data_IF_247588970169
#
_entry.id   IF_247588970169
#
_cell.length_a   1.000
_cell.length_b   1.000
_cell.length_c   1.000
_cell.angle_alpha   90.00
_cell.angle_beta   90.00
_cell.angle_gamma   90.00
#
_symmetry.space_group_name_H-M   'P 1'
#
loop_
_entity.id
_entity.type
_entity.pdbx_description
1 polymer ?
#
# COMPACT_ATOMS: atom_id res chain seq x y z
N UNK A 1 8.00 -0.47 -21.84
CA UNK A 1 9.41 -0.50 -23.36
C UNK A 1 10.14 0.79 -22.71
N UNK A 2 11.16 0.64 -21.53
CA UNK A 2 12.02 1.47 -21.60
C UNK A 2 13.42 0.96 -21.05
N UNK A 3 14.81 0.50 -21.57
CA UNK A 3 15.67 -0.03 -21.38
C UNK A 3 16.61 1.01 -21.27
N UNK A 4 17.85 1.22 -19.98
CA UNK A 4 18.70 2.20 -19.84
C UNK A 4 20.25 1.63 -20.16
N UNK A 5 20.35 1.88 -21.23
CA UNK A 5 22.05 1.41 -21.34
C UNK A 5 23.01 2.35 -20.84
N UNK A 6 23.81 1.89 -20.16
CA UNK A 6 24.82 2.39 -19.36
C UNK A 6 26.08 1.77 -20.07
N UNK A 7 26.57 2.63 -20.98
CA UNK A 7 28.43 1.57 -21.51
C UNK A 7 29.65 2.51 -20.41
N UNK A 8 29.96 1.98 -20.02
CA UNK A 8 31.52 2.90 -19.90
C UNK A 8 32.73 1.82 -19.70
N UNK A 9 33.43 2.02 -20.67
CA UNK A 9 35.02 1.27 -20.98
C UNK A 9 35.55 2.12 -20.79
N UNK A 10 36.58 1.85 -20.06
CA UNK A 10 38.22 2.59 -19.54
C UNK A 10 39.44 1.76 -20.13
N UNK A 11 39.67 1.84 -21.54
CA UNK A 11 41.18 1.11 -21.38
C UNK A 11 41.88 1.91 -20.70
N UNK A 12 43.36 1.11 -20.10
CA UNK A 12 44.46 1.60 -19.60
C UNK A 12 45.58 1.57 -21.01
N UNK A 13 45.49 2.36 -22.05
CA UNK A 13 47.00 2.08 -22.70
C UNK A 13 47.99 3.20 -22.68
N UNK A 14 48.86 1.81 -22.26
CA UNK A 14 50.36 1.99 -22.19
C UNK A 14 50.79 2.91 -23.23
N UNK A 15 51.16 3.85 -23.34
CA UNK A 15 52.65 4.56 -23.87
C UNK A 15 53.44 4.73 -23.20
N UNK A 16 54.82 4.82 -23.19
CA UNK A 16 55.87 5.23 -22.80
C UNK A 16 56.35 6.44 -23.57
N UNK A 17 57.39 6.98 -23.08
CA UNK A 17 58.07 8.33 -23.77
C UNK A 17 59.11 8.18 -22.98
N UNK A 18 60.62 8.44 -23.86
CA UNK A 18 61.44 8.71 -22.98
C UNK A 18 61.77 9.70 -22.88
N UNK A 19 62.60 9.79 -21.85
CA UNK A 19 63.44 11.47 -21.25
C UNK A 19 64.80 10.51 -20.63
N UNK A 20 66.02 10.39 -21.57
CA UNK A 20 67.18 10.52 -20.96
C UNK A 20 67.48 11.71 -20.40
N UNK A 21 67.95 12.10 -19.56
CA UNK A 21 69.49 12.28 -18.87
C UNK A 21 69.13 13.41 -17.71
N UNK A 22 70.12 12.82 -17.14
CA UNK A 22 70.67 13.20 -15.60
C UNK A 22 69.81 13.93 -14.74
N UNK A 23 69.75 12.89 -13.53
CA UNK A 23 70.26 13.15 -12.21
C UNK A 23 70.50 12.29 -11.45
N UNK A 24 71.59 11.92 -11.12
CA UNK A 24 72.19 10.50 -10.00
C UNK A 24 72.05 11.74 -8.59
N UNK A 25 71.72 11.13 -7.54
CA UNK A 25 71.80 11.57 -5.95
C UNK A 25 70.36 12.43 -5.89
N UNK A 26 69.94 11.51 -5.32
CA UNK A 26 68.67 11.28 -4.70
C UNK A 26 67.40 10.14 -4.67
N UNK A 27 68.30 8.83 -4.99
CA UNK A 27 67.05 7.58 -5.49
C UNK A 27 67.14 6.74 -3.69
N UNK A 28 67.75 7.02 -2.98
CA UNK A 28 68.18 6.00 -1.72
C UNK A 28 66.95 6.52 -0.33
N UNK A 29 66.39 7.12 -0.75
CA UNK A 29 64.92 7.58 0.31
C UNK A 29 63.65 7.51 -0.23
N UNK A 30 63.53 7.25 -1.48
CA UNK A 30 61.87 7.09 -1.56
C UNK A 30 61.31 5.78 -2.04
N UNK A 31 61.93 4.84 -1.48
CA UNK A 31 61.53 3.26 -1.49
C UNK A 31 60.74 2.70 -0.64
N UNK A 32 60.49 3.79 0.33
CA UNK A 32 60.19 3.51 1.97
C UNK A 32 58.74 4.39 1.85
N UNK A 33 58.38 4.87 1.26
CA UNK A 33 57.15 5.74 1.75
C UNK A 33 56.16 5.77 0.21
N UNK A 34 56.86 4.99 -0.63
CA UNK A 34 55.80 4.30 -2.00
C UNK A 34 54.75 2.72 -1.57
N UNK A 35 55.57 2.10 -0.43
CA UNK A 35 54.11 0.78 -0.03
C UNK A 35 53.55 1.44 1.17
N UNK A 36 53.88 2.73 1.85
CA UNK A 36 53.21 2.68 2.55
C UNK A 36 51.90 3.95 2.32
N UNK A 37 52.11 4.70 0.88
CA UNK A 37 51.09 5.39 0.22
C UNK A 37 50.08 4.35 -0.13
N UNK A 38 50.73 3.25 -1.05
CA UNK A 38 49.98 2.29 -1.57
C UNK A 38 48.58 1.58 -0.33
N UNK A 39 49.42 0.91 0.93
CA UNK A 39 48.70 0.86 2.06
C UNK A 39 47.44 1.81 2.39
N UNK A 40 47.91 2.85 2.34
CA UNK A 40 47.15 3.72 2.83
C UNK A 40 46.12 3.79 1.93
N UNK A 41 46.10 3.91 0.70
CA UNK A 41 45.07 4.01 -0.18
C UNK A 41 44.11 2.96 -0.11
N UNK A 42 44.46 1.58 -0.06
CA UNK A 42 44.14 0.43 -0.06
C UNK A 42 43.18 0.81 1.16
N UNK A 43 44.11 0.77 2.47
CA UNK A 43 42.84 1.47 3.45
C UNK A 43 41.90 2.39 3.74
N UNK A 44 42.23 3.27 2.27
CA UNK A 44 40.72 4.38 2.33
C UNK A 44 40.05 3.90 1.03
N UNK A 45 40.09 2.56 0.45
CA UNK A 45 39.13 2.12 -0.19
C UNK A 45 38.17 1.05 0.03
N UNK A 46 39.35 0.04 1.44
CA UNK A 46 38.64 -0.77 2.30
C UNK A 46 37.47 0.10 3.21
N UNK A 47 37.92 1.40 3.79
CA UNK A 47 37.11 1.87 4.71
C UNK A 47 35.65 2.82 3.66
N UNK A 48 35.92 2.97 2.43
CA UNK A 48 34.88 3.77 1.71
C UNK A 48 34.25 2.59 1.20
N UNK A 49 34.23 1.50 0.69
CA UNK A 49 33.74 0.35 0.83
C UNK A 49 33.05 -0.43 1.73
N UNK A 50 33.28 -0.26 2.87
CA UNK A 50 33.03 -1.20 4.20
C UNK A 50 31.59 -0.05 4.56
N UNK A 51 31.93 1.35 4.28
CA UNK A 51 30.91 1.92 4.64
C UNK A 51 29.46 2.26 3.42
N UNK A 52 30.12 1.75 2.26
CA UNK A 52 29.05 1.86 0.86
C UNK A 52 28.10 0.68 1.63
N UNK A 53 28.93 -1.00 1.92
CA UNK A 53 28.25 -2.15 1.59
C UNK A 53 27.28 -1.85 3.34
N UNK A 54 27.67 -0.99 4.33
CA UNK A 54 27.01 -0.53 5.25
C UNK A 54 25.84 0.01 5.14
N UNK A 55 25.94 0.82 4.38
CA UNK A 55 24.47 2.08 3.92
C UNK A 55 23.36 1.21 2.99
N UNK A 56 24.10 -0.04 2.10
CA UNK A 56 23.58 -1.16 1.72
C UNK A 56 22.78 -1.82 2.34
N UNK A 57 23.43 -2.31 3.30
CA UNK A 57 22.98 -3.35 4.66
C UNK A 57 21.50 -2.55 5.00
N UNK A 58 21.74 -0.97 5.35
CA UNK A 58 20.66 -0.44 6.40
C UNK A 58 19.58 -0.30 5.17
N UNK A 59 19.62 -0.04 4.06
CA UNK A 59 18.97 0.39 3.15
C UNK A 59 17.96 -0.79 2.80
N UNK A 60 18.65 -2.08 2.26
CA UNK A 60 18.03 -3.37 2.40
C UNK A 60 17.41 -3.72 3.46
N UNK A 61 17.67 -3.40 4.68
CA UNK A 61 16.61 -3.03 5.79
C UNK A 61 15.94 -2.58 5.61
N UNK A 62 15.72 -1.30 5.40
CA UNK A 62 14.24 -0.22 5.26
C UNK A 62 13.46 -0.98 3.98
N UNK A 63 14.05 -0.97 3.05
CA UNK A 63 13.23 -1.94 1.76
C UNK A 63 12.53 -2.62 2.24
N UNK A 64 12.98 -4.01 3.25
CA UNK A 64 12.53 -5.42 3.41
C UNK A 64 11.56 -4.94 4.48
N UNK A 65 11.92 -3.90 5.47
CA UNK A 65 10.76 -3.52 6.11
C UNK A 65 9.22 -2.69 5.72
N UNK A 66 9.81 -2.25 4.44
CA UNK A 66 8.62 -1.32 3.45
C UNK A 66 7.97 -2.57 3.20
N UNK A 67 8.90 -3.64 2.24
CA UNK A 67 7.60 -4.32 1.88
C UNK A 67 7.19 -5.56 2.65
N UNK A 68 7.47 -5.89 3.63
CA UNK A 68 6.56 -6.45 4.89
C UNK A 68 5.60 -5.86 5.14
N UNK A 69 5.60 -4.50 5.32
CA UNK A 69 4.14 -3.47 5.72
C UNK A 69 3.31 -2.80 4.85
N UNK A 70 3.77 -3.44 3.11
CA UNK A 70 2.84 -3.27 1.81
C UNK A 70 1.71 -4.56 1.95
N UNK A 71 2.62 -5.40 2.67
CA UNK A 71 2.14 -6.94 2.24
C UNK A 71 1.04 -6.88 3.63
N UNK A 72 1.24 -6.79 4.72
CA UNK A 72 0.63 -6.62 6.03
C UNK A 72 -0.73 -5.79 5.24
N UNK A 73 -0.55 -4.11 4.96
CA UNK A 73 -1.63 -3.52 4.57
C UNK A 73 -2.29 -4.38 3.68
N UNK A 74 -1.84 -5.03 2.31
CA UNK A 74 -2.89 -5.87 1.36
C UNK A 74 -3.46 -7.13 1.92
N UNK A 75 -2.99 -7.34 2.76
CA UNK A 75 -3.61 -8.54 3.24
C UNK A 75 -4.95 -8.35 4.64
N UNK A 76 -4.85 -7.17 4.98
CA UNK A 76 -5.99 -6.40 5.51
C UNK A 76 -7.01 -6.16 4.81
N UNK A 77 -6.80 -5.26 3.45
CA UNK A 77 -7.26 -4.83 2.56
C UNK A 77 -8.40 -5.84 1.86
N UNK A 78 -7.44 -7.09 1.68
CA UNK A 78 -7.85 -8.51 0.79
C UNK A 78 -9.18 -8.69 1.94
N UNK A 79 -9.30 -9.07 3.35
CA UNK A 79 -10.01 -9.53 4.90
C UNK A 79 -10.91 -8.52 4.89
N UNK A 80 -10.79 -6.92 5.15
CA UNK A 80 -11.91 -6.02 4.98
C UNK A 80 -13.06 -6.15 3.27
N UNK A 81 -12.39 -6.09 2.61
CA UNK A 81 -13.00 -6.09 1.03
C UNK A 81 -13.60 -7.90 1.44
N UNK A 82 -13.20 -9.25 1.51
CA UNK A 82 -14.04 -10.02 1.75
C UNK A 82 -15.01 -9.64 2.97
N UNK A 83 -14.92 -9.33 4.20
CA UNK A 83 -16.07 -8.90 5.23
C UNK A 83 -16.67 -8.09 4.41
N UNK A 84 -16.98 -6.92 4.04
CA UNK A 84 -17.67 -6.12 3.53
C UNK A 84 -18.81 -7.09 2.07
N UNK A 85 -18.02 -8.04 1.86
CA UNK A 85 -18.60 -8.62 0.53
C UNK A 85 -19.68 -9.64 1.03
N UNK A 86 -19.33 -10.22 1.78
CA UNK A 86 -20.23 -11.03 3.31
C UNK A 86 -21.21 -10.54 3.76
N UNK A 87 -21.30 -9.26 4.06
CA UNK A 87 -21.79 -8.52 4.81
C UNK A 87 -22.88 -7.82 3.94
N UNK A 88 -23.04 -7.57 2.57
CA UNK A 88 -23.49 -7.16 2.00
C UNK A 88 -24.75 -8.06 1.18
N UNK A 89 -24.07 -9.44 1.08
CA UNK A 89 -24.99 -10.43 0.59
C UNK A 89 -25.49 -11.02 1.41
N UNK A 90 -25.34 -10.82 2.74
CA UNK A 90 -26.02 -11.32 3.68
C UNK A 90 -27.15 -10.35 4.08
N UNK A 91 -27.31 -9.38 3.47
CA UNK A 91 -27.89 -8.35 3.93
C UNK A 91 -29.25 -8.58 2.56
N UNK A 92 -28.77 -8.73 1.21
CA UNK A 92 -29.37 -8.84 0.10
C UNK A 92 -30.36 -10.22 0.60
N UNK A 93 -29.55 -11.71 0.96
CA UNK A 93 -30.00 -13.05 1.43
C UNK A 93 -31.12 -12.82 2.46
N UNK A 94 -31.02 -11.68 3.07
CA UNK A 94 -31.86 -11.26 4.42
C UNK A 94 -31.15 -12.82 5.41
N UNK A 95 -30.02 -12.81 5.42
CA UNK A 95 -29.43 -14.22 6.54
C UNK A 95 -29.02 -13.40 7.93
N UNK A 96 -29.77 -13.41 8.50
CA UNK A 96 -29.58 -12.65 9.92
C UNK A 96 -28.75 -12.75 11.26
N UNK A 97 -28.38 -14.49 11.06
CA UNK A 97 -27.67 -15.25 11.86
C UNK A 97 -26.07 -14.30 11.09
N UNK A 98 -26.31 -14.47 10.01
CA UNK A 98 -24.52 -13.78 9.58
C UNK A 98 -24.51 -12.48 9.28
N UNK A 99 -25.76 -11.48 9.10
CA UNK A 99 -25.78 -9.89 9.65
C UNK A 99 -24.84 -10.26 11.35
N UNK A 100 -25.74 -10.56 11.81
CA UNK A 100 -25.06 -10.50 13.71
C UNK A 100 -23.88 -10.70 14.12
N UNK A 101 -23.06 -11.72 12.96
CA UNK A 101 -22.00 -12.27 13.43
C UNK A 101 -20.75 -11.12 12.93
N UNK A 102 -21.36 -10.63 11.53
CA UNK A 102 -20.68 -9.68 10.83
C UNK A 102 -20.76 -8.11 10.73
N UNK A 103 -21.41 -7.78 12.18
CA UNK A 103 -21.56 -6.52 12.43
C UNK A 103 -21.24 -6.25 13.83
N UNK A 104 -20.74 -4.99 13.52
CA UNK A 104 -20.22 -4.26 15.22
C UNK A 104 -21.39 -4.38 15.87
N UNK A 105 -21.87 -4.31 17.66
CA UNK A 105 -22.46 -3.79 18.18
C UNK A 105 -22.29 -2.45 18.28
N UNK A 106 -22.10 -1.58 17.50
CA UNK A 106 -22.88 -0.11 17.29
C UNK A 106 -24.30 0.08 16.72
N UNK A 107 -24.46 -1.09 15.42
CA UNK A 107 -25.33 -1.38 14.23
C UNK A 107 -26.31 -2.28 15.42
N UNK A 108 -27.85 -1.92 15.10
CA UNK A 108 -28.85 -2.73 15.23
C UNK A 108 -29.39 -3.34 14.17
N UNK A 109 -29.48 -4.98 13.75
CA UNK A 109 -29.72 -5.46 13.10
C UNK A 109 -31.05 -5.74 13.13
N UNK A 110 -32.24 -5.94 12.31
CA UNK A 110 -33.53 -5.73 11.99
C UNK A 110 -33.66 -6.43 10.77
N UNK A 111 -34.90 -7.23 10.77
CA UNK A 111 -35.48 -8.33 9.15
C UNK A 111 -35.41 -7.65 7.89
N UNK A 112 -35.64 -6.05 8.50
CA UNK A 112 -35.54 -5.22 7.20
C UNK A 112 -34.83 -4.19 7.02
N UNK A 113 -34.23 -3.88 8.08
CA UNK A 113 -33.46 -2.32 8.46
C UNK A 113 -32.11 -2.80 8.95
N UNK A 114 -31.16 -1.52 9.43
CA UNK A 114 -30.25 -1.52 10.04
C UNK A 114 -30.44 -0.36 10.91
N UNK A 115 -30.59 0.06 12.28
CA UNK A 115 -30.41 0.81 12.98
C UNK A 115 -29.27 1.60 13.28
N UNK A 116 -28.62 2.77 13.37
CA UNK A 116 -27.04 3.08 13.77
C UNK A 116 -27.57 4.48 14.67
N UNK A 117 -26.66 4.82 15.34
CA UNK A 117 -27.24 5.90 16.48
C UNK A 117 -26.48 7.09 15.59
N UNK A 118 -26.44 8.35 15.69
CA UNK A 118 -26.21 9.65 14.98
C UNK A 118 -26.60 10.48 15.64
N UNK A 119 -25.62 11.24 16.22
CA UNK A 119 -25.96 12.80 17.31
C UNK A 119 -27.59 12.19 18.43
N UNK A 120 -27.30 11.43 18.45
CA UNK A 120 -29.10 10.92 19.79
C UNK A 120 -29.99 10.46 19.31
N UNK A 121 -30.02 10.58 17.86
CA UNK A 121 -30.92 10.12 16.79
C UNK A 121 -30.98 8.49 15.56
N UNK A 122 -32.19 7.94 15.88
CA UNK A 122 -31.93 6.88 15.18
C UNK A 122 -32.11 7.02 13.81
N UNK A 123 -31.07 6.62 13.07
CA UNK A 123 -30.75 6.67 11.70
C UNK A 123 -31.23 4.93 11.16
N UNK A 124 -32.53 4.72 10.78
CA UNK A 124 -32.68 3.73 9.89
C UNK A 124 -32.35 3.49 8.49
N UNK A 125 -31.27 2.26 8.44
CA UNK A 125 -31.32 2.06 6.52
C UNK A 125 -31.88 0.88 6.14
N UNK A 126 -32.69 0.53 5.12
CA UNK A 126 -33.89 -0.19 4.64
C UNK A 126 -33.02 -1.26 3.70
N UNK A 127 -33.36 -2.44 3.91
CA UNK A 127 -32.59 -3.40 2.44
C UNK A 127 -33.15 -3.39 1.46
N UNK A 128 -34.51 -2.33 1.60
CA UNK A 128 -35.31 -2.33 0.06
C UNK A 128 -34.04 -0.70 -0.73
N UNK A 129 -33.60 -0.06 0.22
CA UNK A 129 -33.11 1.12 -0.17
C UNK A 129 -32.00 0.79 -0.96
N UNK A 130 -31.59 -0.66 -0.79
CA UNK A 130 -29.92 -0.81 -1.40
C UNK A 130 -30.64 -1.74 -2.35
N UNK A 131 -31.73 -2.67 -2.20
CA UNK A 131 -31.83 -3.47 -3.55
C UNK A 131 -31.79 -2.81 -4.60
N UNK A 132 -33.32 -1.52 -4.53
CA UNK A 132 -33.83 -0.64 -5.79
C UNK A 132 -33.21 -1.15 -7.13
N UNK A 133 -31.92 -0.72 -7.17
CA UNK A 133 -31.09 0.01 -8.52
C UNK A 133 -29.79 -0.66 -8.03
N UNK A 134 -28.95 -0.39 -7.38
CA UNK A 134 -27.39 -1.36 -7.29
C UNK A 134 -27.24 -2.06 -7.39
N UNK A 135 -28.35 -3.06 -6.95
CA UNK A 135 -27.71 -5.12 -7.01
C UNK A 135 -28.40 -5.78 -8.29
N UNK A 136 -29.29 -5.00 -8.58
CA UNK A 136 -30.35 -5.82 -9.89
C UNK A 136 -28.84 -6.13 -11.01
N UNK A 137 -27.59 -5.20 -11.07
CA UNK A 137 -26.62 -5.34 -11.74
C UNK A 137 -25.85 -6.16 -10.78
N UNK A 138 -25.29 -7.17 -11.03
CA UNK A 138 -24.68 -8.06 -10.28
C UNK A 138 -22.72 -7.87 -10.70
N UNK A 139 -23.23 -6.76 -9.74
CA UNK A 139 -21.39 -5.73 -9.33
C UNK A 139 -20.82 -5.97 -10.72
N UNK A 140 -21.14 -5.11 -11.59
CA UNK A 140 -20.28 -4.24 -12.58
C UNK A 140 -19.91 -2.99 -12.33
N UNK A 141 -18.52 -2.96 -11.85
CA UNK A 141 -17.72 -2.08 -11.80
C UNK A 141 -17.67 -1.31 -10.02
N UNK A 142 -16.68 -1.67 -9.12
CA UNK A 142 -16.72 -0.95 -8.02
C UNK A 142 -15.13 -0.09 -7.75
N UNK A 143 -15.32 1.28 -7.79
CA UNK A 143 -14.09 1.89 -7.28
C UNK A 143 -14.28 1.72 -5.73
N UNK A 144 -13.02 1.23 -5.53
CA UNK A 144 -13.14 1.09 -4.22
C UNK A 144 -12.01 2.41 -3.70
N UNK A 145 -12.69 3.35 -2.67
CA UNK A 145 -11.77 4.33 -2.50
C UNK A 145 -11.93 3.96 -0.70
N UNK A 146 -10.61 3.15 -0.98
CA UNK A 146 -10.26 3.52 0.84
C UNK A 146 -10.16 4.74 1.35
N UNK A 147 -10.61 4.58 2.59
CA UNK A 147 -10.51 5.68 3.64
C UNK A 147 -9.89 5.89 4.87
N UNK A 148 -9.10 5.49 5.88
CA UNK A 148 -8.96 4.64 6.70
C UNK A 148 -7.18 4.77 7.25
N UNK A 149 -6.87 4.22 8.33
CA UNK A 149 -5.67 3.98 8.40
C UNK A 149 -5.08 2.59 8.90
N UNK A 150 -4.77 1.61 8.05
CA UNK A 150 -5.25 0.34 8.10
C UNK A 150 -4.28 0.04 10.08
N UNK A 151 -3.25 0.46 10.59
CA UNK A 151 -2.74 0.94 11.77
C UNK A 151 -3.96 1.48 12.86
N UNK A 152 -5.42 1.96 12.95
CA UNK A 152 -5.98 2.33 13.25
C UNK A 152 -6.97 1.09 13.99
N UNK A 153 -6.99 0.18 13.64
CA UNK A 153 -8.60 -0.90 13.61
C UNK A 153 -9.38 -0.57 12.53
N UNK A 154 -9.01 0.63 12.18
CA UNK A 154 -10.92 1.51 11.25
C UNK A 154 -10.75 1.68 9.99
N UNK A 155 -11.39 1.23 8.84
CA UNK A 155 -11.00 1.07 7.53
C UNK A 155 -12.71 1.49 7.04
N UNK A 156 -12.98 2.29 5.96
CA UNK A 156 -14.56 2.52 4.69
C UNK A 156 -13.91 1.94 3.96
N UNK A 157 -14.34 1.27 3.47
CA UNK A 157 -14.61 1.10 1.95
C UNK A 157 -16.38 1.66 0.81
N UNK A 158 -15.53 2.21 -0.17
CA UNK A 158 -16.95 2.79 -0.86
C UNK A 158 -17.19 1.90 -2.04
N UNK A 159 -18.80 1.26 -2.36
CA UNK A 159 -19.11 0.51 -3.40
C UNK A 159 -20.06 1.69 -4.17
N UNK A 160 -19.60 1.77 -5.36
CA UNK A 160 -20.37 2.11 -5.90
C UNK A 160 -20.86 1.86 -7.65
N UNK A 161 -22.34 2.09 -7.47
CA UNK A 161 -22.77 1.25 -9.18
C UNK A 161 -22.59 2.52 -10.01
N UNK A 162 -22.24 2.18 -11.24
CA UNK A 162 -22.40 2.88 -12.39
C UNK A 162 -22.78 2.50 -13.64
N UNK A 163 -23.08 3.08 -14.62
CA UNK A 163 -24.23 3.17 -15.38
C UNK A 163 -22.51 2.62 -16.59
N UNK A 164 -23.13 2.40 -18.26
CA UNK A 164 -22.33 2.47 -19.38
C UNK A 164 -21.15 3.25 -19.46
N UNK A 165 -21.43 4.32 -18.85
CA UNK A 165 -20.77 5.49 -19.61
C UNK A 165 -19.65 6.07 -18.16
N UNK A 166 -19.64 4.95 -16.69
CA UNK A 166 -19.20 5.19 -15.78
C UNK A 166 -19.50 6.39 -14.92
N UNK A 167 -20.64 6.54 -15.14
CA UNK A 167 -20.97 8.08 -13.74
C UNK A 167 -22.03 7.03 -12.62
N UNK A 168 -21.62 7.64 -12.06
CA UNK A 168 -21.58 7.11 -10.27
C UNK A 168 -23.76 7.14 -10.14
N UNK A 169 -24.42 5.88 -10.51
CA UNK A 169 -26.14 5.83 -9.83
C UNK A 169 -25.92 5.73 -8.35
N UNK A 170 -25.29 5.48 -7.87
CA UNK A 170 -25.52 4.90 -6.29
C UNK A 170 -23.87 4.93 -5.29
N UNK A 171 -23.90 4.84 -4.31
CA UNK A 171 -22.98 4.33 -3.34
C UNK A 171 -23.52 3.76 -1.93
N UNK A 172 -22.69 3.14 -1.72
CA UNK A 172 -22.72 2.74 -0.79
C UNK A 172 -21.22 2.36 0.85
N UNK A 173 -21.28 3.17 1.54
CA UNK A 173 -19.97 3.38 2.02
C UNK A 173 -20.47 2.42 3.22
N UNK A 174 -19.41 1.82 3.78
CA UNK A 174 -19.51 1.08 4.71
C UNK A 174 -18.00 1.30 5.70
N UNK A 175 -17.86 1.55 6.78
CA UNK A 175 -17.28 1.47 7.81
C UNK A 175 -16.94 0.70 8.56
N UNK A 176 -16.09 -0.04 8.92
CA UNK A 176 -15.82 -1.50 9.48
C UNK A 176 -14.32 -1.18 10.44
N UNK A 177 -14.56 -2.11 11.63
CA UNK A 177 -14.03 -1.79 12.85
C UNK A 177 -13.43 -3.27 12.90
N UNK A 178 -12.23 -3.48 13.76
CA UNK A 178 -11.81 -4.89 13.88
C UNK A 178 -12.20 -5.08 15.47
N UNK A 179 -13.34 -5.54 15.79
CA UNK A 179 -13.32 -6.30 16.76
C UNK A 179 -13.08 -8.00 17.67
N UNK A 180 -12.93 -8.57 18.26
CA UNK A 180 -12.00 -9.31 18.71
C UNK A 180 -11.06 -10.23 17.19
N UNK A 181 -10.10 -9.51 16.85
CA UNK A 181 -9.84 -9.99 15.71
C UNK A 181 -10.32 -10.31 14.44
N UNK A 182 -11.52 -9.43 13.76
CA UNK A 182 -12.25 -9.53 12.88
C UNK A 182 -12.99 -8.44 12.62
N UNK A 183 -13.07 -8.07 11.51
CA UNK A 183 -13.04 -7.02 11.08
C UNK A 183 -14.84 -6.95 10.64
N UNK A 184 -15.43 -5.99 11.00
CA UNK A 184 -16.96 -6.20 11.04
C UNK A 184 -17.22 -4.56 10.71
N UNK A 185 -18.55 -4.55 10.04
CA UNK A 185 -19.65 -3.01 9.74
C UNK A 185 -19.65 -2.39 10.71
N UNK A 186 -19.10 -1.18 11.21
CA UNK A 186 -20.23 -0.99 12.50
C UNK A 186 -20.27 0.71 11.62
N UNK A 187 -20.48 0.88 10.51
CA UNK A 187 -21.03 1.94 10.26
C UNK A 187 -21.53 1.56 8.61
N UNK A 188 -22.46 2.18 8.51
CA UNK A 188 -23.51 1.92 6.51
C UNK A 188 -24.23 3.38 6.61
N UNK A 189 -23.72 4.19 5.24
CA UNK A 189 -24.41 5.01 4.78
C UNK A 189 -24.52 4.96 3.00
N UNK A 190 -25.82 5.46 3.13
CA UNK A 190 -25.94 4.79 1.48
C UNK A 190 -26.88 6.29 0.54
N UNK A 191 -26.57 6.60 -0.68
CA UNK A 191 -26.43 7.54 -1.61
C UNK A 191 -26.90 7.42 -2.61
N UNK A 192 -28.12 7.59 -2.92
CA UNK A 192 -28.76 7.66 -4.29
C UNK A 192 -27.81 9.26 -5.27
N UNK A 193 -27.92 8.96 -6.57
CA UNK A 193 -27.39 10.61 -7.02
C UNK A 193 -28.74 10.60 -8.29
N UNK A 194 -29.94 11.27 -7.65
CA UNK A 194 -30.75 11.52 -8.33
C UNK A 194 -30.57 12.74 -9.79
N UNK A 195 -29.66 12.79 -9.85
CA UNK A 195 -29.05 14.34 -10.51
C UNK A 195 -29.35 13.71 -12.62
N UNK A 196 -29.82 12.26 -12.30
CA UNK A 196 -29.24 11.17 -13.06
C UNK A 196 -31.09 10.55 -13.80
N UNK A 197 -31.88 11.14 -13.07
CA UNK A 197 -33.30 10.05 -13.33
C UNK A 197 -34.18 11.08 -14.57
N UNK A 198 -34.24 12.20 -14.97
CA UNK A 198 -35.02 13.16 -15.69
C UNK A 198 -34.67 12.45 -17.01
#
# INVERSE_FOLDING_TARGET
MRKLVFFIVLLVAITGCNVEDKQEENADKQADDLPRTEEMLNEQEINRLTQEVSQLETELYQEKNRGNKAEEERDVLLQVNEQTRKYLQAMLDKKMDSLGTLTHPSLLVFENRIEKVVDQEIVEVYFSDLQTEAFKAEFEYFVIEDYGYIGTGEFGITYQAVDEQSNALSSVELALKEDEGRWKVSDISFFLNYEQLD
#
